data_IF_401296402440
#
_entry.id   IF_401296402440
#
_cell.length_a   1.000
_cell.length_b   1.000
_cell.length_c   1.000
_cell.angle_alpha   90.00
_cell.angle_beta   90.00
_cell.angle_gamma   90.00
#
_symmetry.space_group_name_H-M   'P 1'
#
loop_
_entity.id
_entity.type
_entity.pdbx_description
1 polymer ?
#
# COMPACT_ATOMS: atom_id res chain seq x y z
N UNK A 1 28.06 -70.05 50.72
CA UNK A 1 29.85 -69.46 50.57
C UNK A 1 29.60 -68.56 49.86
N UNK A 2 29.07 -67.20 50.23
CA UNK A 2 30.47 -66.19 50.51
C UNK A 2 30.89 -65.34 49.29
N UNK A 3 30.63 -64.86 48.52
CA UNK A 3 30.59 -63.22 48.83
C UNK A 3 32.10 -62.79 49.20
N UNK A 4 33.03 -62.80 48.12
CA UNK A 4 34.12 -62.14 48.87
C UNK A 4 34.64 -61.43 47.28
N UNK A 5 34.45 -61.43 46.12
CA UNK A 5 34.67 -60.85 44.73
C UNK A 5 34.27 -59.56 44.20
N UNK A 6 33.64 -58.82 44.98
CA UNK A 6 32.73 -57.28 44.66
C UNK A 6 33.40 -56.36 44.75
N UNK A 7 34.54 -56.30 45.72
CA UNK A 7 34.93 -54.59 46.03
C UNK A 7 37.05 -54.90 45.57
N UNK A 8 37.14 -55.00 44.48
CA UNK A 8 38.49 -54.29 43.78
C UNK A 8 38.55 -54.06 42.82
N UNK A 9 37.31 -53.28 42.02
CA UNK A 9 37.49 -52.72 40.48
C UNK A 9 36.40 -51.44 40.89
N UNK A 10 36.85 -50.96 41.51
CA UNK A 10 36.13 -48.81 41.42
C UNK A 10 37.54 -48.50 41.91
N UNK A 11 38.95 -48.14 41.52
CA UNK A 11 39.47 -47.02 41.89
C UNK A 11 40.60 -47.50 40.48
N UNK A 12 39.92 -46.83 39.30
CA UNK A 12 41.27 -46.68 38.38
C UNK A 12 40.42 -46.15 37.36
N UNK A 13 39.51 -45.30 37.42
CA UNK A 13 38.80 -44.79 36.44
C UNK A 13 38.13 -42.96 36.64
N UNK A 14 39.12 -42.80 37.06
CA UNK A 14 38.50 -41.32 37.65
C UNK A 14 39.82 -40.58 37.44
N UNK A 15 40.67 -40.29 36.51
CA UNK A 15 41.94 -39.49 36.32
C UNK A 15 42.35 -38.95 34.69
N UNK A 16 41.77 -39.17 34.26
CA UNK A 16 41.52 -39.02 32.70
C UNK A 16 40.94 -38.62 31.53
N UNK A 17 39.98 -37.08 32.47
CA UNK A 17 38.79 -36.08 31.77
C UNK A 17 38.74 -34.84 32.17
N UNK A 18 40.63 -34.23 32.47
CA UNK A 18 40.54 -33.11 32.44
C UNK A 18 41.28 -32.11 31.80
N UNK A 19 41.14 -32.55 30.60
CA UNK A 19 42.11 -31.76 29.36
C UNK A 19 41.75 -31.97 28.16
N UNK A 20 40.73 -31.15 28.02
CA UNK A 20 40.35 -30.85 26.49
C UNK A 20 38.91 -30.08 25.75
N UNK A 21 38.50 -28.87 26.89
CA UNK A 21 37.11 -28.68 26.42
C UNK A 21 37.92 -26.65 26.68
N UNK A 22 39.04 -25.97 26.25
CA UNK A 22 39.48 -25.06 26.14
C UNK A 22 38.85 -24.91 24.99
N UNK A 23 37.69 -24.96 23.96
CA UNK A 23 37.54 -24.41 22.48
C UNK A 23 37.21 -22.80 22.70
N UNK A 24 38.43 -22.35 22.35
CA UNK A 24 38.17 -20.36 22.02
C UNK A 24 36.15 -20.10 21.71
N UNK A 25 35.71 -19.57 22.68
CA UNK A 25 34.87 -18.80 22.10
C UNK A 25 35.34 -17.98 21.37
N UNK A 26 35.22 -18.03 20.05
CA UNK A 26 35.33 -17.28 18.99
C UNK A 26 34.11 -16.60 19.41
N UNK A 27 34.39 -15.64 19.55
CA UNK A 27 32.86 -14.76 19.63
C UNK A 27 32.35 -14.35 18.01
N UNK A 28 32.01 -14.71 17.32
CA UNK A 28 30.95 -14.73 16.36
C UNK A 28 30.55 -12.96 16.37
N UNK A 29 31.39 -11.78 15.86
CA UNK A 29 30.62 -11.05 15.85
C UNK A 29 29.22 -11.10 15.48
N UNK A 30 27.85 -10.96 16.27
CA UNK A 30 26.32 -11.28 15.89
C UNK A 30 26.26 -11.11 14.43
N UNK A 31 25.93 -12.07 13.91
CA UNK A 31 25.85 -12.28 12.69
C UNK A 31 24.54 -10.70 12.33
N UNK A 32 25.43 -10.13 11.96
CA UNK A 32 24.63 -8.88 11.25
C UNK A 32 24.04 -9.69 10.15
N UNK A 33 22.64 -9.96 10.56
CA UNK A 33 21.64 -10.27 8.96
C UNK A 33 21.83 -9.34 8.49
N UNK A 34 22.36 -9.00 7.42
CA UNK A 34 22.55 -8.31 6.15
C UNK A 34 21.07 -8.10 5.56
N UNK A 35 20.77 -6.56 5.84
CA UNK A 35 19.78 -5.99 5.88
C UNK A 35 19.19 -6.16 4.74
N UNK A 36 17.96 -7.53 4.09
CA UNK A 36 17.46 -7.73 2.81
C UNK A 36 17.84 -6.68 2.16
N UNK A 37 18.25 -7.17 1.22
CA UNK A 37 18.41 -6.22 -0.36
C UNK A 37 17.62 -4.98 -0.57
N UNK A 38 16.35 -5.57 -0.18
CA UNK A 38 15.16 -4.90 -0.24
C UNK A 38 14.21 -4.47 0.63
N UNK A 39 13.42 -3.81 1.06
CA UNK A 39 12.86 -3.52 2.15
C UNK A 39 11.09 -3.81 1.62
N UNK A 40 10.49 -4.93 2.26
CA UNK A 40 9.02 -5.08 1.99
C UNK A 40 8.60 -5.26 4.00
N UNK A 41 7.09 -3.83 3.24
CA UNK A 41 6.07 -4.43 4.36
C UNK A 41 5.02 -4.44 3.69
N UNK A 42 4.29 -5.72 4.21
CA UNK A 42 3.25 -6.43 3.97
C UNK A 42 1.81 -6.27 5.15
N UNK A 43 0.95 -5.62 4.20
CA UNK A 43 0.22 -5.17 5.08
C UNK A 43 -1.46 -6.01 4.87
N UNK A 44 -2.25 -5.70 5.60
CA UNK A 44 -3.68 -6.37 5.00
C UNK A 44 -4.85 -5.10 5.06
N UNK A 45 -5.32 -5.67 4.28
CA UNK A 45 -6.85 -5.30 3.86
C UNK A 45 -7.97 -5.45 4.10
N UNK A 46 -8.67 -6.20 4.91
CA UNK A 46 -9.98 -6.60 4.99
C UNK A 46 -10.92 -6.59 5.02
N UNK A 47 -11.21 -7.21 3.23
CA UNK A 47 -12.66 -6.37 2.70
C UNK A 47 -13.44 -7.92 2.91
N UNK A 48 -13.52 -8.39 4.09
CA UNK A 48 -14.99 -9.40 4.40
C UNK A 48 -16.37 -8.35 4.55
N UNK A 49 -16.35 -7.38 4.71
CA UNK A 49 -17.73 -7.16 4.77
C UNK A 49 -18.41 -5.98 3.53
N UNK A 50 -17.44 -5.77 2.82
CA UNK A 50 -17.03 -5.05 1.30
C UNK A 50 -17.86 -6.17 0.60
N UNK A 51 -17.13 -7.50 0.29
CA UNK A 51 -17.29 -8.55 -0.71
C UNK A 51 -18.58 -9.04 0.05
N UNK A 52 -18.98 -9.14 1.52
CA UNK A 52 -20.20 -9.66 1.67
C UNK A 52 -21.10 -8.67 1.69
N UNK A 53 -21.00 -7.53 1.40
CA UNK A 53 -21.97 -6.52 1.84
C UNK A 53 -23.17 -6.87 2.61
N UNK A 54 -22.62 -7.06 3.71
CA UNK A 54 -23.22 -7.54 4.86
C UNK A 54 -23.06 -6.21 5.84
N UNK A 55 -22.26 -5.44 6.01
CA UNK A 55 -22.15 -4.59 7.25
C UNK A 55 -21.06 -3.14 7.09
N UNK A 56 -22.09 -2.49 6.33
CA UNK A 56 -21.18 -0.83 5.68
C UNK A 56 -20.13 -0.06 6.90
N UNK A 57 -20.88 -0.10 7.76
CA UNK A 57 -20.24 0.62 9.12
C UNK A 57 -18.77 -0.56 9.26
N UNK A 58 -18.68 -1.87 9.45
CA UNK A 58 -17.72 -2.69 10.09
C UNK A 58 -16.74 -2.60 8.53
N UNK A 59 -17.40 -2.40 7.09
CA UNK A 59 -16.44 -2.11 6.29
C UNK A 59 -15.36 -1.23 6.31
N UNK A 60 -16.20 0.25 6.13
CA UNK A 60 -15.52 1.49 6.93
C UNK A 60 -14.58 1.52 7.89
N UNK A 61 -15.18 1.05 9.00
CA UNK A 61 -13.81 0.97 10.20
C UNK A 61 -12.82 -0.38 9.61
N UNK A 62 -13.21 -1.46 9.31
CA UNK A 62 -11.72 -1.89 8.52
C UNK A 62 -11.06 -1.51 7.70
N UNK A 63 -11.63 -0.48 6.39
CA UNK A 63 -10.58 0.70 5.87
C UNK A 63 -9.67 1.58 6.32
N UNK A 64 -10.43 1.97 7.40
CA UNK A 64 -10.40 3.14 8.19
C UNK A 64 -8.87 2.27 9.45
N UNK A 65 -9.04 1.49 9.82
CA UNK A 65 -7.78 0.55 10.25
C UNK A 65 -6.72 0.22 9.61
N UNK A 66 -6.67 -0.12 8.16
CA UNK A 66 -6.33 -0.92 7.46
C UNK A 66 -5.08 0.76 6.65
N UNK A 67 -6.27 1.79 6.79
CA UNK A 67 -4.93 2.94 6.62
C UNK A 67 -4.43 3.73 7.22
N UNK A 68 -4.67 3.18 8.87
CA UNK A 68 -3.95 4.09 9.84
C UNK A 68 -3.03 2.76 10.19
N UNK A 69 -2.72 1.57 10.02
CA UNK A 69 -1.40 0.81 10.04
C UNK A 69 -0.48 1.00 9.05
N UNK A 70 -1.02 1.53 7.68
CA UNK A 70 -0.34 1.72 6.39
C UNK A 70 0.68 3.12 7.26
N UNK A 71 -0.36 4.20 7.49
CA UNK A 71 0.18 5.60 7.85
C UNK A 71 0.81 5.23 9.39
N UNK A 72 1.01 4.50 9.87
CA UNK A 72 1.57 4.11 11.07
C UNK A 72 3.06 3.57 10.66
N UNK A 73 3.03 2.99 9.59
CA UNK A 73 4.50 2.21 9.39
C UNK A 73 5.47 3.03 8.52
N UNK A 74 4.62 3.10 6.99
CA UNK A 74 5.22 3.26 5.96
C UNK A 74 5.65 5.30 6.21
N UNK A 75 6.79 5.37 5.59
CA UNK A 75 7.37 6.92 5.51
C UNK A 75 7.93 7.63 6.84
N UNK A 76 8.37 8.41 6.90
CA UNK A 76 8.88 9.59 8.00
C UNK A 76 8.27 10.83 8.77
N UNK A 77 7.73 10.60 9.71
CA UNK A 77 7.11 12.04 10.32
C UNK A 77 8.24 13.25 10.01
N UNK A 78 7.25 14.55 9.77
CA UNK A 78 7.67 15.89 9.93
C UNK A 78 7.43 16.45 11.14
N UNK A 79 8.06 18.02 11.36
CA UNK A 79 7.24 18.52 12.48
C UNK A 79 6.28 19.51 12.50
N UNK A 80 5.20 19.19 11.49
CA UNK A 80 4.19 18.91 11.48
C UNK A 80 2.79 17.81 11.39
N UNK A 81 2.49 17.85 12.48
CA UNK A 81 1.44 17.05 12.88
C UNK A 81 0.65 16.33 11.59
N UNK A 82 0.64 15.03 11.63
CA UNK A 82 -0.26 14.44 10.22
C UNK A 82 0.23 14.50 8.94
N UNK A 83 1.82 15.61 8.96
CA UNK A 83 2.37 15.65 7.40
C UNK A 83 3.43 14.02 7.92
N UNK A 84 3.94 13.58 6.98
CA UNK A 84 4.72 12.21 6.94
C UNK A 84 5.30 12.62 5.17
N UNK A 85 6.92 12.64 5.24
CA UNK A 85 7.41 12.21 3.56
C UNK A 85 7.19 10.89 3.58
N UNK A 86 6.78 10.23 2.28
CA UNK A 86 7.34 9.15 1.58
C UNK A 86 8.56 8.51 2.20
N UNK A 87 9.47 6.90 1.63
CA UNK A 87 10.26 6.74 1.74
C UNK A 87 11.36 6.88 1.17
N UNK A 88 12.15 7.46 1.13
CA UNK A 88 13.52 7.75 -0.11
C UNK A 88 13.37 6.85 -1.13
N UNK A 89 13.81 7.03 -2.68
CA UNK A 89 14.01 6.65 -3.67
C UNK A 89 14.77 5.58 -2.91
N UNK A 90 14.33 3.96 -3.15
CA UNK A 90 15.11 2.60 -3.47
C UNK A 90 14.23 1.95 -3.45
N UNK A 91 14.65 0.58 -3.55
CA UNK A 91 13.66 -0.89 -3.05
C UNK A 91 12.72 -1.33 -2.67
N UNK A 92 11.73 0.13 -2.07
CA UNK A 92 11.45 -0.42 -0.98
C UNK A 92 9.89 -1.05 -2.00
N UNK A 93 8.97 -1.76 -1.29
CA UNK A 93 7.80 -1.73 -1.70
C UNK A 93 6.82 -1.94 -0.99
N UNK A 94 5.54 -1.38 -0.70
CA UNK A 94 4.58 -1.70 0.16
C UNK A 94 3.44 -3.11 -0.85
N UNK A 95 3.27 -4.15 0.15
CA UNK A 95 2.53 -5.17 -0.21
C UNK A 95 1.19 -4.73 0.51
N UNK A 96 0.06 -5.13 -0.48
CA UNK A 96 -1.19 -4.93 0.57
C UNK A 96 -2.12 -6.35 0.12
N UNK A 97 -1.76 -7.19 1.00
CA UNK A 97 -2.74 -8.19 1.21
C UNK A 97 -4.59 -7.84 1.33
N UNK A 98 -5.02 -7.92 -0.18
CA UNK A 98 -6.74 -8.30 0.16
C UNK A 98 -7.03 -9.36 0.46
N UNK A 99 -7.98 -9.56 1.82
CA UNK A 99 -7.96 -10.28 2.69
C UNK A 99 -9.46 -10.56 2.84
N UNK A 100 -10.63 -11.40 2.19
CA UNK A 100 -12.24 -11.57 2.40
C UNK A 100 -12.23 -13.24 3.45
N UNK A 101 -12.35 -13.17 4.99
CA UNK A 101 -12.56 -13.87 5.55
C UNK A 101 -13.77 -14.77 5.52
N UNK A 102 -14.68 -14.41 4.65
CA UNK A 102 -15.97 -15.26 3.98
C UNK A 102 -15.19 -16.63 3.27
N UNK A 103 -14.11 -16.77 2.51
CA UNK A 103 -14.06 -17.48 1.49
C UNK A 103 -12.88 -18.61 2.39
N UNK A 104 -13.17 -19.79 1.95
CA UNK A 104 -12.29 -20.88 1.85
C UNK A 104 -10.81 -20.26 1.75
N UNK A 105 -10.92 -19.84 0.38
CA UNK A 105 -9.43 -18.90 0.01
C UNK A 105 -9.47 -17.44 0.43
N UNK A 106 -8.93 -16.98 1.41
CA UNK A 106 -9.54 -16.19 1.98
C UNK A 106 -8.52 -15.13 1.62
N UNK A 107 -7.06 -15.34 0.84
CA UNK A 107 -6.18 -14.45 0.18
C UNK A 107 -7.08 -13.91 -1.34
N UNK A 108 -7.59 -12.77 -1.57
CA UNK A 108 -8.47 -12.35 -3.03
C UNK A 108 -7.20 -12.22 -4.26
N UNK A 109 -6.52 -10.89 -3.89
CA UNK A 109 -5.56 -10.52 -4.58
C UNK A 109 -4.38 -9.75 -3.56
N UNK A 110 -3.35 -9.38 -4.07
CA UNK A 110 -2.23 -8.38 -3.78
C UNK A 110 -2.35 -7.14 -4.34
N UNK A 111 -1.58 -5.74 -3.73
CA UNK A 111 -1.23 -4.95 -4.11
C UNK A 111 -0.17 -4.74 -4.17
N UNK A 112 1.39 -4.15 -5.09
CA UNK A 112 2.40 -3.85 -5.03
C UNK A 112 2.31 -2.21 -5.31
N UNK A 113 2.97 -1.80 -4.34
CA UNK A 113 3.04 0.00 -4.39
C UNK A 113 4.75 0.25 -3.97
N UNK A 114 5.24 1.56 -4.90
CA UNK A 114 6.35 2.06 -4.71
C UNK A 114 6.59 2.59 -3.31
N UNK A 115 7.17 2.51 -2.33
CA UNK A 115 7.15 3.03 -0.94
C UNK A 115 7.19 4.88 -1.09
N UNK A 116 8.34 4.89 -2.28
CA UNK A 116 8.92 6.32 -2.32
C UNK A 116 8.00 6.90 -3.18
N UNK A 117 7.09 6.70 -3.42
CA UNK A 117 5.65 7.62 -4.60
C UNK A 117 4.38 7.04 -4.01
N UNK A 118 4.22 6.05 -3.24
CA UNK A 118 2.37 5.62 -3.31
C UNK A 118 2.15 5.25 -4.51
N UNK A 119 2.54 4.70 -5.70
CA UNK A 119 2.29 4.47 -7.16
C UNK A 119 1.58 3.11 -6.95
N UNK A 120 0.64 2.71 -7.14
CA UNK A 120 0.47 1.15 -7.76
C UNK A 120 1.10 1.26 -9.36
N UNK A 121 1.88 -0.48 -8.80
CA UNK A 121 2.77 -0.68 -9.71
C UNK A 121 1.78 -1.79 -10.54
N UNK A 122 1.41 -2.56 -9.88
CA UNK A 122 0.54 -3.95 -10.36
C UNK A 122 0.10 -4.56 -9.13
N UNK A 123 -0.76 -5.83 -9.58
CA UNK A 123 -1.41 -6.43 -8.86
C UNK A 123 -0.97 -7.99 -9.03
N UNK A 124 -0.88 -8.71 -8.01
CA UNK A 124 -0.63 -10.29 -7.80
C UNK A 124 -2.29 -10.74 -7.83
N UNK A 125 -2.78 -11.16 -9.01
CA UNK A 125 -3.84 -12.76 -8.89
C UNK A 125 -3.43 -14.09 -7.97
N UNK A 126 -4.35 -13.89 -7.40
CA UNK A 126 -4.23 -15.48 -6.15
C UNK A 126 -4.25 -16.81 -7.69
N UNK A 127 -3.83 -17.60 -7.42
CA UNK A 127 -3.50 -18.88 -8.43
C UNK A 127 -5.49 -19.08 -8.49
N UNK A 128 -6.20 -19.45 -8.98
CA UNK A 128 -7.08 -20.48 -8.84
C UNK A 128 -6.67 -22.09 -9.61
N UNK A 129 -7.70 -22.91 -9.52
CA UNK A 129 -7.39 -24.71 -9.90
C UNK A 129 -6.87 -24.50 -11.44
N UNK A 130 -7.04 -23.91 -12.40
CA UNK A 130 -6.60 -23.96 -13.50
C UNK A 130 -5.61 -23.06 -13.79
N UNK A 131 -5.37 -21.92 -13.00
CA UNK A 131 -4.68 -20.75 -13.88
C UNK A 131 -3.29 -20.53 -12.52
N UNK A 132 -2.15 -20.69 -13.14
CA UNK A 132 -0.93 -20.19 -12.66
C UNK A 132 -0.89 -18.42 -11.79
N UNK A 133 -0.51 -18.15 -10.42
CA UNK A 133 -0.68 -17.14 -10.34
C UNK A 133 0.14 -16.12 -11.32
N UNK A 134 -0.12 -14.75 -11.57
CA UNK A 134 -0.09 -13.95 -12.31
C UNK A 134 0.03 -12.35 -11.58
N UNK A 135 1.24 -12.02 -12.10
CA UNK A 135 1.83 -10.26 -11.57
C UNK A 135 1.35 -9.28 -13.06
N UNK A 136 0.34 -9.09 -12.92
CA UNK A 136 -0.40 -7.94 -13.61
C UNK A 136 0.22 -6.52 -13.50
N UNK A 137 0.97 -6.12 -14.45
CA UNK A 137 1.96 -4.80 -14.44
C UNK A 137 1.43 -3.68 -15.19
N UNK A 138 1.15 -2.19 -14.82
CA UNK A 138 0.60 -1.36 -15.89
C UNK A 138 1.63 -1.07 -16.84
N UNK A 139 1.29 -0.61 -18.12
CA UNK A 139 2.30 -0.92 -19.59
C UNK A 139 3.50 0.26 -19.36
N UNK A 140 3.09 1.35 -18.95
CA UNK A 140 4.37 2.42 -18.65
C UNK A 140 5.54 2.09 -17.59
N UNK A 141 4.99 1.26 -16.60
CA UNK A 141 5.85 0.51 -15.87
C UNK A 141 6.42 -0.41 -16.53
N UNK A 142 6.31 -0.86 -17.21
CA UNK A 142 7.33 -2.14 -18.13
C UNK A 142 7.83 -1.42 -18.89
N UNK A 143 7.73 -0.23 -19.59
CA UNK A 143 8.64 0.56 -20.67
C UNK A 143 9.52 1.14 -20.21
N UNK A 144 9.26 1.76 -18.89
CA UNK A 144 9.87 2.62 -18.10
C UNK A 144 10.91 1.83 -17.16
N UNK A 145 11.07 0.33 -17.43
CA UNK A 145 12.09 -0.89 -16.88
C UNK A 145 11.42 -0.51 -14.72
N UNK A 146 10.86 0.46 -14.83
CA UNK A 146 10.15 0.15 -13.41
C UNK A 146 9.26 -1.33 -12.84
N UNK A 147 8.83 -1.79 -14.31
CA UNK A 147 8.50 -3.47 -13.86
C UNK A 147 8.80 -4.19 -14.23
N UNK A 148 10.41 -4.01 -14.93
CA UNK A 148 11.56 -4.82 -14.12
C UNK A 148 12.25 -4.90 -13.24
N UNK A 149 11.96 -3.54 -12.60
CA UNK A 149 12.32 -3.67 -11.13
C UNK A 149 11.93 -4.37 -10.36
N UNK A 150 10.38 -3.85 -10.25
CA UNK A 150 9.45 -4.74 -9.58
C UNK A 150 9.15 -5.86 -10.02
N UNK A 151 9.77 -6.93 -11.01
CA UNK A 151 9.79 -8.12 -11.11
C UNK A 151 10.55 -9.08 -10.62
N UNK A 152 11.88 -8.03 -10.64
CA UNK A 152 13.19 -8.67 -10.39
C UNK A 152 12.89 -8.57 -8.58
N UNK A 153 12.61 -7.75 -8.05
CA UNK A 153 12.17 -7.96 -6.80
C UNK A 153 11.58 -8.89 -6.17
N UNK A 154 10.09 -8.75 -7.16
CA UNK A 154 9.21 -10.05 -6.75
C UNK A 154 10.27 -11.42 -7.06
N UNK A 155 10.17 -11.85 -8.15
CA UNK A 155 11.07 -12.87 -8.43
C UNK A 155 12.14 -13.33 -7.07
N UNK A 156 12.94 -12.46 -6.72
CA UNK A 156 13.77 -12.44 -5.85
C UNK A 156 12.86 -12.44 -4.18
N UNK A 157 12.06 -11.97 -4.20
CA UNK A 157 11.11 -12.09 -2.68
C UNK A 157 10.11 -12.99 -2.98
N UNK A 158 9.92 -13.58 -3.67
CA UNK A 158 8.79 -14.95 -3.57
C UNK A 158 9.54 -15.93 -3.62
N UNK A 159 10.40 -16.14 -4.13
CA UNK A 159 11.48 -17.43 -5.15
C UNK A 159 10.16 -18.05 -5.81
N UNK A 160 9.81 -17.50 -6.32
CA UNK A 160 7.78 -18.71 -7.50
C UNK A 160 8.69 -18.33 -8.70
N UNK A 161 9.17 -19.01 -9.26
CA UNK A 161 9.23 -19.42 -10.82
C UNK A 161 8.12 -19.48 -11.72
N UNK A 162 6.95 -19.50 -10.64
CA UNK A 162 5.70 -20.23 -11.18
C UNK A 162 4.66 -18.73 -11.69
N UNK A 163 5.27 -17.37 -11.15
CA UNK A 163 4.78 -16.05 -11.50
C UNK A 163 4.44 -15.99 -12.64
N UNK A 164 3.90 -15.79 -13.49
CA UNK A 164 3.74 -15.05 -15.02
C UNK A 164 3.69 -13.62 -14.75
N UNK A 165 4.40 -13.03 -15.64
CA UNK A 165 4.36 -11.64 -15.27
C UNK A 165 3.40 -11.23 -16.91
N UNK A 166 2.06 -10.16 -16.77
CA UNK A 166 1.82 -9.87 -17.97
C UNK A 166 1.38 -8.19 -17.97
N UNK A 167 1.83 -7.76 -18.96
CA UNK A 167 1.47 -6.23 -19.14
C UNK A 167 -0.15 -6.56 -19.04
N UNK A 168 -0.28 -4.99 -18.37
CA UNK A 168 -1.62 -4.42 -18.70
C UNK A 168 -1.53 -3.79 -20.34
N UNK A 169 -2.94 -3.59 -20.86
CA UNK A 169 -2.62 -2.82 -22.37
C UNK A 169 -2.82 -1.51 -22.08
N UNK A 170 -3.11 -1.02 -21.12
CA UNK A 170 -2.93 0.65 -20.64
C UNK A 170 -2.01 0.97 -19.69
N UNK A 171 -1.84 2.41 -19.63
CA UNK A 171 -0.58 2.98 -18.55
C UNK A 171 -1.50 3.23 -17.17
N UNK A 172 -0.64 3.43 -16.21
CA UNK A 172 -1.04 3.79 -14.79
C UNK A 172 -1.43 5.05 -14.41
N UNK A 173 -1.15 6.24 -15.13
CA UNK A 173 -1.83 7.75 -15.19
C UNK A 173 -2.76 7.82 -15.73
N UNK A 174 -3.59 8.78 -15.04
CA UNK A 174 -5.28 8.68 -15.64
C UNK A 174 -5.51 9.53 -17.29
N UNK A 175 -5.08 10.43 -17.55
CA UNK A 175 -5.61 10.79 -18.94
C UNK A 175 -4.54 10.37 -20.41
N UNK A 176 -5.34 10.39 -21.07
CA UNK A 176 -4.60 10.12 -22.43
C UNK A 176 -4.94 8.86 -23.21
N UNK A 177 -4.51 8.84 -24.50
CA UNK A 177 -4.90 7.62 -25.34
C UNK A 177 -3.90 6.47 -24.61
N UNK A 178 -4.71 5.32 -24.21
CA UNK A 178 -4.73 4.05 -23.94
C UNK A 178 -3.69 3.83 -22.47
N UNK A 179 -4.22 5.46 -21.50
CA UNK A 179 -4.23 5.21 -20.29
C UNK A 179 -5.06 4.65 -19.36
N UNK A 180 -5.56 5.10 -18.26
CA UNK A 180 -5.91 4.58 -16.99
C UNK A 180 -7.71 4.94 -17.20
N UNK A 181 -7.85 6.04 -17.68
CA UNK A 181 -8.96 7.13 -17.33
C UNK A 181 -9.15 7.52 -18.83
N UNK A 182 -8.99 7.71 -20.01
CA UNK A 182 -9.05 7.91 -21.09
C UNK A 182 -9.91 9.35 -21.61
N UNK A 183 -11.01 8.85 -20.91
CA UNK A 183 -12.19 9.44 -21.03
C UNK A 183 -13.00 10.33 -19.34
N UNK A 184 -11.55 10.61 -18.83
CA UNK A 184 -11.43 11.38 -17.57
C UNK A 184 -12.75 11.22 -16.81
N UNK A 185 -13.53 10.06 -16.79
CA UNK A 185 -14.49 9.30 -15.62
C UNK A 185 -14.47 9.42 -14.58
N UNK A 186 -13.12 9.46 -14.02
CA UNK A 186 -13.33 9.16 -12.67
C UNK A 186 -13.58 9.48 -11.40
N UNK A 187 -13.73 11.15 -11.62
CA UNK A 187 -14.72 12.24 -11.04
C UNK A 187 -16.00 11.52 -10.88
N UNK A 188 -16.74 10.97 -11.65
CA UNK A 188 -18.05 10.29 -11.68
C UNK A 188 -18.18 8.85 -11.57
N UNK A 189 -17.15 8.22 -10.81
CA UNK A 189 -17.30 6.58 -10.65
C UNK A 189 -17.37 6.67 -8.88
N UNK A 190 -18.63 5.95 -9.13
CA UNK A 190 -19.05 5.49 -7.72
C UNK A 190 -18.34 5.02 -6.97
N UNK A 191 -18.09 5.10 -5.35
CA UNK A 191 -16.96 4.57 -4.56
C UNK A 191 -17.70 3.92 -3.30
N UNK A 192 -18.83 3.71 -3.84
CA UNK A 192 -19.73 3.05 -2.70
C UNK A 192 -19.13 1.52 -2.44
N UNK A 193 -20.02 0.84 -1.68
CA UNK A 193 -19.41 -0.56 -0.89
C UNK A 193 -19.45 -1.53 -2.22
N UNK A 194 -20.66 -1.24 -2.80
CA UNK A 194 -21.22 -2.12 -4.00
C UNK A 194 -20.12 -2.06 -5.60
N UNK A 195 -19.72 -0.88 -5.68
CA UNK A 195 -18.76 -0.57 -6.39
C UNK A 195 -17.48 -1.41 -6.11
N UNK A 196 -16.68 -1.23 -4.48
CA UNK A 196 -15.74 -1.62 -4.22
C UNK A 196 -15.30 -3.01 -4.80
N UNK A 197 -16.45 -3.84 -4.28
CA UNK A 197 -16.61 -5.28 -3.79
C UNK A 197 -16.50 -5.62 -5.82
N UNK A 198 -17.71 -5.31 -6.49
CA UNK A 198 -17.11 -5.25 -7.98
C UNK A 198 -15.74 -4.93 -8.59
N UNK A 199 -15.07 -3.92 -8.32
CA UNK A 199 -13.82 -3.49 -8.17
C UNK A 199 -12.94 -4.90 -7.89
N UNK A 200 -13.33 -5.37 -6.82
CA UNK A 200 -12.43 -6.48 -6.06
C UNK A 200 -12.38 -7.65 -7.05
N UNK A 201 -14.05 -8.23 -7.09
CA UNK A 201 -14.17 -9.24 -7.63
C UNK A 201 -13.96 -8.93 -9.27
N UNK A 202 -13.62 -7.85 -9.96
CA UNK A 202 -13.05 -7.88 -11.55
C UNK A 202 -11.50 -8.62 -11.55
N UNK A 203 -10.95 -7.59 -10.71
CA UNK A 203 -9.78 -7.77 -10.40
C UNK A 203 -8.92 -9.09 -9.98
N UNK A 204 -9.78 -9.42 -9.21
CA UNK A 204 -9.40 -10.96 -8.69
C UNK A 204 -9.90 -12.27 -9.69
N UNK A 205 -10.59 -11.84 -10.85
CA UNK A 205 -10.95 -12.30 -12.37
C UNK A 205 -10.35 -12.21 -13.29
N UNK A 206 -9.21 -11.51 -13.12
CA UNK A 206 -8.93 -10.68 -13.81
C UNK A 206 -7.96 -11.67 -14.72
N UNK A 207 -8.10 -11.75 -16.44
CA UNK A 207 -7.97 -12.85 -17.59
C UNK A 207 -7.13 -12.00 -18.54
N UNK A 208 -6.10 -12.90 -19.29
CA UNK A 208 -5.57 -12.53 -20.48
C UNK A 208 -5.97 -11.27 -21.05
N UNK A 209 -7.26 -11.33 -21.28
CA UNK A 209 -7.86 -10.21 -22.41
C UNK A 209 -8.12 -8.79 -21.16
N UNK A 210 -7.55 -8.14 -21.22
CA UNK A 210 -7.14 -7.03 -20.23
C UNK A 210 -7.35 -5.81 -20.18
N UNK A 211 -7.72 -5.22 -21.89
CA UNK A 211 -8.14 -3.79 -21.86
C UNK A 211 -9.73 -3.71 -22.32
N UNK A 212 -11.07 -4.09 -21.02
CA UNK A 212 -11.97 -3.33 -20.56
C UNK A 212 -12.50 -2.37 -19.75
N UNK A 213 -13.34 -1.74 -20.11
CA UNK A 213 -13.82 -0.29 -18.97
C UNK A 213 -13.83 -0.73 -18.27
N UNK A 214 -14.19 -1.83 -17.81
CA UNK A 214 -14.41 -2.43 -16.19
C UNK A 214 -13.42 -2.50 -15.73
N UNK A 215 -12.12 -2.97 -16.01
CA UNK A 215 -10.76 -3.06 -15.66
C UNK A 215 -10.17 -2.16 -15.28
N UNK A 216 -10.35 -0.98 -15.96
CA UNK A 216 -9.87 0.00 -15.72
C UNK A 216 -10.68 0.98 -14.32
N UNK A 217 -11.93 1.09 -14.85
CA UNK A 217 -12.54 1.43 -13.94
C UNK A 217 -12.61 0.41 -12.29
N UNK A 218 -11.88 -0.57 -12.38
CA UNK A 218 -11.66 -1.41 -11.39
C UNK A 218 -10.62 -0.96 -10.19
N UNK A 219 -9.53 -0.61 -11.35
CA UNK A 219 -8.16 -0.16 -11.22
C UNK A 219 -8.05 1.21 -10.48
N UNK A 220 -9.61 1.83 -11.03
CA UNK A 220 -9.27 3.94 -11.00
C UNK A 220 -9.60 3.50 -9.28
N UNK A 221 -10.86 2.81 -8.65
CA UNK A 221 -11.30 2.59 -7.62
C UNK A 221 -9.99 2.37 -6.36
N UNK A 222 -9.59 1.47 -6.80
CA UNK A 222 -8.75 0.87 -6.15
C UNK A 222 -7.15 1.17 -6.12
N UNK A 223 -7.11 2.26 -6.42
CA UNK A 223 -6.39 3.52 -6.89
C UNK A 223 -6.47 4.42 -5.25
N UNK A 224 -8.03 4.93 -6.04
CA UNK A 224 -8.71 6.05 -5.10
C UNK A 224 -8.56 5.33 -3.26
N UNK A 225 -8.79 4.02 -3.03
CA UNK A 225 -8.78 3.75 -1.79
C UNK A 225 -7.56 3.38 -1.24
N UNK A 226 -6.32 3.22 -2.19
CA UNK A 226 -5.39 3.07 -1.65
C UNK A 226 -4.39 4.29 -1.23
N UNK A 227 -3.64 4.21 -2.88
CA UNK A 227 -2.29 5.01 -3.44
C UNK A 227 -3.13 6.68 -2.57
N UNK A 228 -4.23 6.96 -3.21
CA UNK A 228 -4.45 8.34 -2.55
C UNK A 228 -5.30 8.44 -1.57
N UNK A 229 -5.90 7.83 -0.90
CA UNK A 229 -6.17 7.69 0.77
C UNK A 229 -4.86 7.98 1.41
N UNK A 230 -3.91 6.91 1.05
CA UNK A 230 -2.57 7.43 1.52
C UNK A 230 -1.85 8.73 1.50
N UNK A 231 -2.06 9.06 0.28
CA UNK A 231 -1.73 10.40 0.03
C UNK A 231 -2.94 11.67 0.97
N UNK A 232 -3.82 11.39 1.02
CA UNK A 232 -4.87 12.18 1.42
C UNK A 232 -5.62 11.92 2.42
N UNK A 233 -5.89 12.41 3.80
CA UNK A 233 -7.22 11.96 4.37
C UNK A 233 -8.19 12.41 3.94
N UNK A 234 -7.94 13.66 3.20
CA UNK A 234 -9.76 13.87 2.91
C UNK A 234 -10.36 12.44 1.87
N UNK A 235 -9.57 12.16 0.94
CA UNK A 235 -9.87 10.98 0.24
C UNK A 235 -9.88 9.64 0.86
N UNK A 236 -9.30 9.53 1.78
CA UNK A 236 -10.14 8.60 2.98
C UNK A 236 -11.27 9.01 3.64
N UNK A 237 -11.47 9.47 4.49
CA UNK A 237 -12.63 9.80 5.02
C UNK A 237 -13.71 10.13 4.12
N UNK A 238 -13.61 10.55 2.84
CA UNK A 238 -14.90 10.29 1.46
C UNK A 238 -14.69 9.32 1.16
N UNK A 239 -14.12 8.13 1.29
CA UNK A 239 -14.16 6.93 0.75
C UNK A 239 -15.28 5.99 1.83
N UNK A 240 -14.48 6.60 3.30
CA UNK A 240 -14.58 5.90 4.48
C UNK A 240 -16.78 5.80 4.60
N UNK A 241 -16.68 7.38 4.20
CA UNK A 241 -17.95 8.11 4.65
C UNK A 241 -19.02 7.83 3.43
N UNK A 242 -18.46 7.08 2.06
CA UNK A 242 -19.45 6.44 0.65
C UNK A 242 -19.20 5.43 1.60
N UNK A 243 -18.44 4.65 2.11
CA UNK A 243 -18.65 3.55 2.18
C UNK A 243 -19.71 3.02 3.20
N UNK A 244 -19.62 3.68 4.13
CA UNK A 244 -20.54 3.83 5.42
C UNK A 244 -21.99 3.90 5.11
N UNK A 245 -22.27 5.32 4.13
CA UNK A 245 -23.57 5.71 4.34
C UNK A 245 -24.26 5.81 2.60
N UNK A 246 -23.57 5.12 1.93
CA UNK A 246 -23.27 5.47 0.49
C UNK A 246 -23.61 6.66 -0.36
N UNK A 247 -23.47 7.75 0.73
CA UNK A 247 -23.04 9.19 0.06
C UNK A 247 -23.15 10.00 1.24
N UNK A 248 -22.01 11.24 0.65
CA UNK A 248 -21.71 12.79 1.43
C UNK A 248 -22.98 13.76 0.51
N UNK A 249 -22.78 14.38 1.83
CA UNK A 249 -23.38 15.74 1.29
C UNK A 249 -22.32 16.79 1.02
N UNK A 250 -22.33 17.33 -0.39
CA UNK A 250 -21.67 18.27 -0.80
C UNK A 250 -21.62 19.67 -0.10
N UNK A 251 -20.65 20.65 -0.18
CA UNK A 251 -21.01 22.21 -0.44
C UNK A 251 -22.42 22.79 -1.04
N UNK A 252 -22.65 22.24 -2.25
CA UNK A 252 -23.57 22.45 -2.95
C UNK A 252 -25.02 22.05 -2.45
N UNK A 253 -25.19 21.41 -1.01
CA UNK A 253 -26.11 20.93 -0.48
C UNK A 253 -26.70 19.34 -1.51
N UNK A 254 -26.23 19.08 -2.00
CA UNK A 254 -26.17 17.28 -2.95
C UNK A 254 -25.76 16.19 -2.29
N UNK A 255 -26.42 15.24 -2.32
CA UNK A 255 -25.72 13.93 -1.98
C UNK A 255 -24.77 13.57 -3.31
N UNK A 256 -23.04 12.75 -3.25
CA UNK A 256 -22.70 12.36 -3.93
C UNK A 256 -22.03 10.82 -3.09
N UNK A 257 -22.07 10.44 -3.95
CA UNK A 257 -21.01 8.82 -3.91
C UNK A 257 -19.64 9.02 -5.44
N UNK A 258 -19.63 9.77 -5.42
CA UNK A 258 -17.91 9.55 -6.51
C UNK A 258 -17.12 10.59 -5.54
N UNK A 259 -16.04 10.58 -6.48
CA UNK A 259 -14.83 11.14 -5.86
C UNK A 259 -15.08 13.19 -6.21
N UNK A 260 -15.62 13.51 -7.31
CA UNK A 260 -16.02 14.62 -7.42
C UNK A 260 -14.57 15.42 -7.97
N UNK A 261 -14.71 16.75 -8.09
CA UNK A 261 -13.64 17.26 -9.29
C UNK A 261 -12.58 17.90 -8.21
N UNK A 262 -12.72 17.95 -6.55
CA UNK A 262 -11.64 18.09 -6.06
C UNK A 262 -10.84 17.40 -5.35
N UNK A 263 -11.37 15.87 -5.36
CA UNK A 263 -10.73 14.94 -5.33
C UNK A 263 -9.68 14.47 -6.74
N UNK A 264 -9.99 15.12 -7.76
CA UNK A 264 -9.66 15.06 -8.93
C UNK A 264 -8.08 15.69 -9.41
N UNK A 265 -8.71 17.16 -8.55
CA UNK A 265 -7.39 18.07 -8.36
C UNK A 265 -6.52 17.59 -7.27
N UNK A 266 -6.62 17.70 -6.47
CA UNK A 266 -5.85 16.59 -5.48
C UNK A 266 -4.93 15.57 -6.24
N UNK A 267 -5.41 14.50 -6.36
CA UNK A 267 -4.93 13.40 -7.33
C UNK A 267 -3.72 14.53 -8.52
N UNK A 268 -4.13 15.17 -8.82
CA UNK A 268 -3.86 15.96 -10.11
C UNK A 268 -2.23 17.13 -9.30
N UNK A 269 -2.62 17.53 -8.29
CA UNK A 269 -1.80 18.47 -7.96
C UNK A 269 -0.99 18.04 -6.77
N UNK A 270 -1.07 16.28 -6.21
CA UNK A 270 -0.13 15.70 -5.67
C UNK A 270 1.62 16.63 -5.37
N UNK A 271 2.26 16.53 -6.12
CA UNK A 271 3.07 17.01 -6.61
C UNK A 271 3.52 18.43 -6.30
N UNK A 272 3.07 19.18 -6.47
CA UNK A 272 2.67 20.88 -6.64
C UNK A 272 2.89 20.93 -5.04
N UNK A 273 1.45 20.34 -4.60
CA UNK A 273 1.25 20.40 -2.63
C UNK A 273 2.57 19.85 -2.19
N UNK A 274 2.77 18.36 -2.32
CA UNK A 274 4.05 17.89 -2.02
C UNK A 274 5.21 18.98 -1.55
N UNK A 275 5.55 20.14 -2.97
CA UNK A 275 6.40 20.53 -2.75
C UNK A 275 6.24 22.07 -1.73
N UNK A 276 4.62 22.26 -2.23
CA UNK A 276 4.44 23.79 -1.02
C UNK A 276 4.17 23.39 0.18
N UNK A 277 3.84 22.41 0.38
CA UNK A 277 4.09 21.73 1.93
C UNK A 277 5.48 22.08 2.32
N UNK A 278 6.33 21.24 1.65
CA UNK A 278 7.51 20.90 2.29
C UNK A 278 8.13 22.35 2.16
N UNK A 279 8.12 23.37 1.33
CA UNK A 279 8.63 24.89 2.08
C UNK A 279 8.30 25.42 3.18
N UNK A 280 6.76 25.27 3.26
CA UNK A 280 6.01 26.02 4.04
C UNK A 280 6.66 24.90 5.72
N UNK A 281 6.69 23.82 5.86
CA UNK A 281 7.24 22.96 6.84
C UNK A 281 8.86 23.37 7.16
N UNK A 282 9.31 24.26 6.01
CA UNK A 282 11.01 24.82 6.45
C UNK A 282 10.82 26.26 6.96
N UNK A 283 9.56 26.83 6.86
CA UNK A 283 9.64 28.01 7.26
C UNK A 283 9.62 29.02 6.51
N UNK A 284 9.94 28.51 5.34
CA UNK A 284 9.20 29.38 4.00
C UNK A 284 7.98 29.75 3.80
N UNK A 285 7.95 31.39 3.66
CA UNK A 285 6.16 31.40 3.66
C UNK A 285 5.54 31.67 2.36
N UNK A 286 5.01 30.22 1.89
CA UNK A 286 4.38 30.31 1.01
C UNK A 286 3.18 30.91 -0.20
N UNK A 287 3.09 31.45 -0.82
CA UNK A 287 2.66 31.48 -1.96
C UNK A 287 0.92 30.91 -1.51
N UNK A 288 -0.10 31.52 -1.49
CA UNK A 288 -1.62 30.42 -1.34
C UNK A 288 -1.17 29.31 -2.81
N UNK A 289 -1.41 28.12 -2.01
CA UNK A 289 -1.89 27.01 -2.95
C UNK A 289 -3.18 26.72 -3.28
N UNK A 290 -3.20 27.07 -4.62
CA UNK A 290 -4.95 26.65 -4.75
C UNK A 290 -4.99 25.16 -5.36
N UNK A 291 -5.72 24.41 -4.83
CA UNK A 291 -6.34 23.21 -4.97
C UNK A 291 -7.40 23.21 -6.68
N UNK A 292 -8.32 24.17 -6.40
CA UNK A 292 -8.80 24.66 -7.05
C UNK A 292 -9.78 26.24 -7.37
N UNK A 293 -10.33 26.75 -7.84
CA UNK A 293 -10.61 27.98 -7.73
C UNK A 293 -11.74 28.67 -7.08
N UNK A 294 -12.02 28.00 -5.89
CA UNK A 294 -12.50 28.47 -4.41
C UNK A 294 -11.86 27.87 -3.46
N UNK A 295 -10.91 26.80 -3.60
CA UNK A 295 -10.02 25.90 -2.32
C UNK A 295 -8.15 25.99 -2.24
N UNK A 296 -8.15 27.24 -1.72
CA UNK A 296 -6.90 27.90 -1.46
C UNK A 296 -6.23 27.52 0.21
N UNK A 297 -5.01 27.44 0.18
CA UNK A 297 -4.42 27.30 1.52
C UNK A 297 -2.95 27.91 1.47
N UNK A 298 -3.20 28.82 2.66
CA UNK A 298 -2.00 29.53 3.05
C UNK A 298 -0.38 28.97 3.72
N UNK A 299 -0.82 27.81 4.42
CA UNK A 299 0.30 27.11 5.25
C UNK A 299 -0.65 25.76 5.13
N UNK A 300 0.55 25.18 5.73
CA UNK A 300 0.12 23.43 5.78
C UNK A 300 -0.78 23.39 7.20
N UNK A 301 -0.27 23.90 8.34
CA UNK A 301 -1.66 23.76 8.95
C UNK A 301 -2.97 24.44 8.54
N UNK A 302 -3.19 25.31 7.93
CA UNK A 302 -4.82 25.72 7.07
C UNK A 302 -5.09 24.93 6.81
N UNK A 303 -4.16 24.21 5.88
CA UNK A 303 -4.82 22.71 4.80
C UNK A 303 -4.98 21.76 5.96
N UNK A 304 -4.90 21.16 6.88
CA UNK A 304 -4.83 20.18 7.53
C UNK A 304 -5.87 20.21 8.56
N UNK A 305 -6.06 21.40 9.00
CA UNK A 305 -7.15 22.22 10.17
C UNK A 305 -8.47 22.62 9.57
N UNK A 306 -8.85 22.58 7.91
CA UNK A 306 -9.60 24.05 7.55
C UNK A 306 -11.04 23.27 8.41
N UNK A 307 -12.33 24.11 8.22
CA UNK A 307 -13.00 23.95 8.40
C UNK A 307 -14.30 23.33 7.50
N UNK A 308 -14.86 22.10 7.92
CA UNK A 308 -15.39 21.10 6.94
C UNK A 308 -15.20 19.96 6.43
N UNK A 309 -15.71 19.56 5.29
CA UNK A 309 -14.96 18.40 4.15
C UNK A 309 -14.33 18.99 3.40
N UNK A 310 -13.42 19.85 3.62
CA UNK A 310 -12.12 20.50 2.62
C UNK A 310 -10.97 20.47 3.54
N UNK A 311 -10.82 20.39 4.26
CA UNK A 311 -9.29 19.61 5.42
C UNK A 311 -8.75 18.30 4.55
N UNK A 312 -7.28 18.25 4.32
CA UNK A 312 -6.70 17.19 4.18
C UNK A 312 -7.02 16.22 5.38
N UNK A 313 -6.92 16.75 6.51
CA UNK A 313 -6.04 15.46 8.04
C UNK A 313 -5.13 14.93 7.80
N UNK A 314 -4.49 14.60 6.51
CA UNK A 314 -3.00 13.85 6.81
C UNK A 314 -2.81 13.93 5.12
N UNK A 315 -1.26 14.54 4.93
CA UNK A 315 -0.66 14.62 3.99
C UNK A 315 0.41 13.83 3.97
N UNK A 316 0.88 12.82 2.86
CA UNK A 316 2.30 12.21 2.69
C UNK A 316 2.62 13.00 1.53
N UNK A 317 4.33 13.64 1.70
CA UNK A 317 4.49 14.00 0.67
C UNK A 317 5.45 13.19 0.00
N UNK A 318 5.76 13.64 -1.35
CA UNK A 318 6.56 12.69 -2.18
C UNK A 318 7.91 13.16 -1.77
N UNK A 319 8.95 11.90 -1.41
CA UNK A 319 10.10 12.02 -0.78
C UNK A 319 11.24 12.63 -1.92
N UNK A 320 10.71 12.68 -3.07
CA UNK A 320 10.97 13.72 -4.07
C UNK A 320 11.79 15.04 -3.75
N UNK A 321 10.69 15.64 -3.60
CA UNK A 321 11.00 17.00 -3.74
C UNK A 321 11.73 17.55 -2.50
N UNK A 322 12.15 16.71 -1.63
CA UNK A 322 13.36 16.86 -0.47
C UNK A 322 14.51 16.96 -0.59
N UNK A 323 15.17 16.65 -1.58
CA UNK A 323 16.61 15.65 -1.67
C UNK A 323 16.66 17.07 -3.14
N UNK A 324 16.27 17.58 -3.43
CA UNK A 324 16.62 18.91 -4.68
C UNK A 324 16.73 19.81 -3.96
#
# INVERSE_FOLDING_TARGET
MTEQHALRRRSLLTAGLAATLLTPVLTAAPARAQPPVYGFRAHRWDVTDIVGLTHPGLAANAFRHFLDDIHRSIGTPTPVANVRHTEPIGNNLIEIQVIDRNQSHQHRLTLYLWADNLYLIGIRAQPDRNRPSRFYAFRDMVANGDARRARDILRHVFNDPNVEFQSLAFGSRYSGSGQLDPGERRQNLGLTIQSMAAAIAVLTGLSSTNDVPAVRDAFIRIIAATSESFRFGWMARRIETIMRYGSILEDNGMYSSTLGEYGVELQRDWAALSLWAANSTRGADPSWFYVDATRGYRNVPHALSGSGDRNLDRLMLNGYSWHG
#
